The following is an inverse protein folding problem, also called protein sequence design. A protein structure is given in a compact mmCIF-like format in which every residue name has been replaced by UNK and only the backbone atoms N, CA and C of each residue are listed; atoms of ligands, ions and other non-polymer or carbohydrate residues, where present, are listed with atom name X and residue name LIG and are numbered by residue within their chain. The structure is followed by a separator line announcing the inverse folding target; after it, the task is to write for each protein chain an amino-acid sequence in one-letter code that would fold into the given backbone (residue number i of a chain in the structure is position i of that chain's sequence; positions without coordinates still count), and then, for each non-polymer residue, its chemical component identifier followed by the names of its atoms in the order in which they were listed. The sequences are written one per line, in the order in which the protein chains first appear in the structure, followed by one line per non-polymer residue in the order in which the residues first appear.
data_IF_542576369328
#
_entry.id   IF_542576369328
#
_cell.length_a   1.000
_cell.length_b   1.000
_cell.length_c   1.000
_cell.angle_alpha   90.00
_cell.angle_beta   90.00
_cell.angle_gamma   90.00
#
_symmetry.space_group_name_H-M   'P 1'
#
loop_
_entity.id
_entity.type
_entity.pdbx_description
1 polymer ?
#
# COMPACT_ATOMS: atom_id res chain seq x y z
N UNK A 1 -30.23 22.29 7.76
CA UNK A 1 -30.27 23.21 6.58
C UNK A 1 -28.73 23.65 7.42
N UNK A 2 -27.25 23.13 7.42
CA UNK A 2 -26.37 24.30 7.72
C UNK A 2 -25.70 24.93 6.43
N UNK A 3 -24.89 25.69 7.16
CA UNK A 3 -24.42 26.98 5.96
C UNK A 3 -23.75 26.28 4.98
N UNK A 4 -23.34 26.56 3.82
CA UNK A 4 -22.34 26.34 2.85
C UNK A 4 -21.32 27.56 2.99
N UNK A 5 -20.69 26.94 3.71
CA UNK A 5 -18.91 27.26 4.08
C UNK A 5 -18.16 27.48 3.16
N UNK A 6 -17.60 28.28 2.34
CA UNK A 6 -16.60 28.30 1.10
C UNK A 6 -15.40 27.72 1.81
N UNK A 7 -14.93 26.64 1.40
CA UNK A 7 -13.68 26.77 2.13
C UNK A 7 -12.42 26.71 0.88
N UNK A 8 -11.70 27.81 1.39
CA UNK A 8 -11.10 28.44 0.52
C UNK A 8 -9.39 27.91 1.25
N UNK A 9 -8.50 26.98 0.59
CA UNK A 9 -7.86 26.53 0.85
C UNK A 9 -6.72 27.40 0.68
N UNK A 10 -6.10 27.51 2.11
CA UNK A 10 -5.08 28.40 1.86
C UNK A 10 -3.99 28.92 1.16
N UNK A 11 -4.10 29.90 0.17
CA UNK A 11 -2.88 30.13 -1.01
C UNK A 11 -1.31 29.04 -0.77
N UNK A 12 -1.11 28.97 0.42
CA UNK A 12 0.77 28.25 0.74
C UNK A 12 -0.16 26.64 0.38
N UNK A 13 -1.10 26.14 0.96
CA UNK A 13 -1.26 24.46 0.47
C UNK A 13 -1.54 24.42 -1.09
N UNK A 14 -1.66 25.51 -1.63
CA UNK A 14 -1.64 25.17 -3.18
C UNK A 14 -0.36 24.64 -3.89
N UNK A 15 0.27 25.19 -3.66
CA UNK A 15 1.83 25.15 -4.49
C UNK A 15 2.23 23.85 -4.37
N UNK A 16 2.16 22.98 -3.00
CA UNK A 16 3.06 21.82 -3.24
C UNK A 16 1.05 20.90 -3.88
N UNK A 17 0.52 21.25 -3.53
CA UNK A 17 -0.68 20.32 -4.73
C UNK A 17 -0.32 20.66 -6.29
N UNK A 18 -0.14 21.96 -6.45
CA UNK A 18 0.06 22.13 -8.04
C UNK A 18 1.37 21.59 -8.73
N UNK A 19 2.64 21.41 -7.91
CA UNK A 19 3.83 20.71 -7.79
C UNK A 19 3.03 18.72 -8.21
N UNK A 20 2.54 18.58 -6.87
CA UNK A 20 2.17 17.12 -6.94
C UNK A 20 1.36 16.59 -8.37
N UNK A 21 0.30 17.38 -8.80
CA UNK A 21 -0.27 17.30 -10.13
C UNK A 21 0.39 17.07 -11.23
N UNK A 22 1.40 18.08 -11.43
CA UNK A 22 2.73 18.32 -12.32
C UNK A 22 3.64 17.24 -12.82
N UNK A 23 3.75 16.11 -11.63
CA UNK A 23 4.39 14.81 -11.51
C UNK A 23 3.49 13.92 -11.51
N UNK A 24 2.03 13.86 -11.51
CA UNK A 24 1.19 12.99 -12.11
C UNK A 24 1.08 12.88 -13.71
N UNK A 25 1.30 14.52 -13.72
CA UNK A 25 1.43 14.31 -15.77
C UNK A 25 2.72 13.78 -16.30
N UNK A 26 3.77 13.81 -15.89
CA UNK A 26 4.86 13.36 -15.93
C UNK A 26 4.60 11.88 -15.58
N UNK A 27 4.31 11.46 -14.73
CA UNK A 27 4.63 10.09 -14.46
C UNK A 27 3.49 9.17 -15.22
N UNK A 28 2.15 9.29 -15.69
CA UNK A 28 1.18 9.15 -15.93
C UNK A 28 0.62 9.93 -17.22
N UNK A 29 1.80 9.96 -18.39
CA UNK A 29 1.23 11.21 -19.56
C UNK A 29 -0.20 10.51 -20.10
N UNK A 30 -0.89 11.99 -20.38
CA UNK A 30 -2.20 11.44 -21.06
C UNK A 30 -2.10 10.38 -22.40
N UNK A 31 -1.48 10.41 -23.29
CA UNK A 31 -0.97 9.22 -24.20
C UNK A 31 -1.39 7.47 -23.55
N UNK A 32 -0.62 7.35 -22.18
CA UNK A 32 -0.41 6.20 -21.37
C UNK A 32 -1.80 5.80 -21.19
N UNK A 33 -2.47 6.82 -20.31
CA UNK A 33 -3.70 6.61 -19.91
C UNK A 33 -4.79 6.50 -20.91
N UNK A 34 -4.97 7.43 -22.34
CA UNK A 34 -5.69 7.22 -23.03
C UNK A 34 -4.93 5.51 -23.76
N UNK A 35 -4.03 5.35 -24.03
CA UNK A 35 -3.68 3.45 -24.46
C UNK A 35 -4.41 2.65 -23.67
N UNK A 36 -4.17 2.88 -21.97
CA UNK A 36 -4.60 2.21 -21.08
C UNK A 36 -6.12 1.94 -21.49
N UNK A 37 -7.03 3.02 -21.38
CA UNK A 37 -8.71 3.14 -21.67
C UNK A 37 -9.21 2.31 -22.89
N UNK A 38 -7.89 2.63 -23.86
CA UNK A 38 -8.28 1.97 -25.36
C UNK A 38 -8.32 0.58 -25.05
N UNK A 39 -7.26 0.10 -24.96
CA UNK A 39 -7.09 -1.20 -24.44
C UNK A 39 -8.19 -1.96 -23.87
N UNK A 40 -8.83 -1.40 -22.84
CA UNK A 40 -9.85 -1.99 -21.77
C UNK A 40 -11.69 -1.51 -22.22
N UNK A 41 -11.61 -1.05 -23.26
CA UNK A 41 -12.33 -0.41 -24.24
C UNK A 41 -13.50 0.28 -23.07
N UNK A 42 -12.72 1.05 -21.89
CA UNK A 42 -13.08 2.23 -21.57
C UNK A 42 -13.58 3.66 -21.90
N UNK A 43 -12.62 3.87 -23.03
CA UNK A 43 -12.96 5.18 -23.57
C UNK A 43 -14.52 5.74 -24.42
N UNK A 44 -15.02 6.48 -23.91
CA UNK A 44 -16.50 7.23 -24.46
C UNK A 44 -16.47 6.64 -25.88
N UNK A 45 -17.56 6.30 -26.42
CA UNK A 45 -18.08 6.56 -27.89
C UNK A 45 -19.03 7.75 -28.07
N UNK A 46 -19.09 8.73 -27.42
CA UNK A 46 -19.70 10.05 -27.38
C UNK A 46 -18.98 10.80 -26.60
N UNK A 47 -18.75 11.91 -26.79
CA UNK A 47 -18.79 13.53 -26.15
C UNK A 47 -19.02 13.42 -24.99
N UNK A 48 -18.51 13.07 -23.62
CA UNK A 48 -18.74 13.25 -22.14
C UNK A 48 -18.22 14.26 -21.82
N UNK A 49 -19.44 14.97 -20.37
CA UNK A 49 -19.14 15.74 -19.90
C UNK A 49 -17.74 15.65 -18.63
N UNK A 50 -17.96 14.27 -18.46
CA UNK A 50 -16.91 13.55 -17.54
C UNK A 50 -15.97 12.23 -18.32
N UNK A 51 -15.05 12.80 -19.36
CA UNK A 51 -14.45 12.00 -20.12
C UNK A 51 -13.65 10.58 -19.05
N UNK A 52 -13.23 9.77 -19.64
CA UNK A 52 -12.70 8.28 -18.48
C UNK A 52 -11.43 8.85 -18.32
N UNK A 53 -10.48 9.62 -19.14
CA UNK A 53 -9.32 9.99 -18.94
C UNK A 53 -9.46 11.39 -17.72
N UNK A 54 -10.21 11.82 -17.97
CA UNK A 54 -10.31 12.91 -16.74
C UNK A 54 -10.81 12.03 -15.22
N UNK A 55 -11.29 11.17 -15.01
CA UNK A 55 -11.69 10.29 -14.17
C UNK A 55 -10.80 9.77 -13.57
N UNK A 56 -9.85 8.88 -14.51
CA UNK A 56 -8.21 8.44 -14.05
C UNK A 56 -7.55 9.61 -12.79
N UNK A 57 -7.48 10.73 -13.87
CA UNK A 57 -6.88 11.65 -12.80
C UNK A 57 -7.33 12.36 -11.60
N UNK A 58 -8.96 12.23 -11.52
CA UNK A 58 -9.94 12.92 -10.94
C UNK A 58 -9.24 11.75 -9.63
N UNK A 59 -9.56 10.78 -10.33
CA UNK A 59 -9.37 9.58 -8.50
C UNK A 59 -7.50 9.45 -8.69
N UNK A 60 -6.86 9.82 -8.76
CA UNK A 60 -5.56 10.56 -8.67
C UNK A 60 -5.41 11.28 -7.80
N UNK A 61 -6.26 12.36 -8.40
CA UNK A 61 -6.47 13.47 -7.37
C UNK A 61 -7.06 13.47 -5.97
N UNK A 62 -7.92 12.59 -5.80
CA UNK A 62 -8.53 12.68 -4.97
C UNK A 62 -7.21 11.86 -3.47
N UNK A 63 -6.29 11.86 -4.22
CA UNK A 63 -5.29 11.97 -2.64
C UNK A 63 -4.37 12.38 -3.01
N UNK A 64 -4.36 13.55 -3.63
CA UNK A 64 -3.54 15.23 -3.67
C UNK A 64 -4.62 15.78 -2.80
N UNK A 65 -5.59 16.53 -3.09
CA UNK A 65 -6.40 16.86 -2.46
C UNK A 65 -7.83 16.45 -1.48
N UNK A 66 -6.62 15.42 -0.46
CA UNK A 66 -7.79 14.71 0.44
C UNK A 66 -8.28 15.43 1.37
N UNK A 67 -8.64 16.63 1.67
CA UNK A 67 -9.70 17.67 2.25
C UNK A 67 -10.77 17.85 1.16
N UNK A 68 -10.53 17.78 -0.01
CA UNK A 68 -11.49 18.92 -0.91
C UNK A 68 -12.59 17.68 -1.25
N UNK A 69 -13.94 18.14 -1.09
CA UNK A 69 -15.09 17.47 -1.77
C UNK A 69 -14.64 17.71 -3.01
N UNK A 70 -15.56 16.36 -3.99
CA UNK A 70 -15.61 15.69 -5.48
C UNK A 70 -15.54 17.00 -6.57
N UNK A 71 -16.53 17.90 -5.58
CA UNK A 71 -16.69 18.99 -6.91
C UNK A 71 -15.97 20.27 -7.42
N UNK A 72 -15.16 20.41 -5.98
CA UNK A 72 -13.91 20.92 -5.84
C UNK A 72 -12.25 20.59 -6.16
N UNK A 73 -12.53 18.93 -6.26
CA UNK A 73 -11.17 18.49 -6.25
C UNK A 73 -11.17 18.46 -8.13
N UNK A 74 -12.61 18.11 -9.00
CA UNK A 74 -12.81 18.42 -10.18
C UNK A 74 -12.22 19.85 -10.79
N UNK A 75 -13.19 21.06 -9.94
CA UNK A 75 -12.70 22.28 -10.41
C UNK A 75 -11.11 22.70 -10.13
N UNK A 76 -10.38 22.31 -9.31
CA UNK A 76 -8.75 22.20 -9.24
C UNK A 76 -8.08 21.54 -10.78
N UNK A 77 -8.75 20.30 -10.79
CA UNK A 77 -7.74 19.74 -11.87
C UNK A 77 -8.31 20.48 -13.49
N UNK A 78 -9.02 21.30 -13.38
CA UNK A 78 -9.63 21.74 -14.56
C UNK A 78 -9.06 22.97 -14.78
N UNK A 79 -9.01 23.67 -13.90
CA UNK A 79 -8.25 24.99 -14.00
C UNK A 79 -6.67 24.58 -14.07
N UNK A 80 -6.02 23.58 -13.40
CA UNK A 80 -4.36 23.67 -13.47
C UNK A 80 -3.88 22.25 -14.57
N UNK A 81 -5.45 21.75 -15.14
CA UNK A 81 -4.59 20.98 -15.80
C UNK A 81 -5.58 21.06 -16.98
N UNK A 82 -5.72 21.84 -17.58
CA UNK A 82 -7.03 22.18 -18.94
C UNK A 82 -7.15 21.54 -20.18
N UNK A 83 -6.05 20.77 -20.34
CA UNK A 83 -5.17 19.60 -21.46
C UNK A 83 -6.24 18.14 -20.81
N UNK A 84 -6.20 17.91 -19.97
CA UNK A 84 -7.53 16.85 -19.69
C UNK A 84 -8.64 16.61 -20.28
N UNK A 85 -9.22 17.60 -20.61
CA UNK A 85 -10.74 17.52 -21.01
C UNK A 85 -11.01 18.81 -22.50
N UNK A 86 -12.01 18.71 -23.11
CA UNK A 86 -12.00 19.36 -23.98
C UNK A 86 -12.85 21.16 -22.97
N UNK A 87 -12.95 21.97 -23.63
CA UNK A 87 -13.16 23.31 -22.29
C UNK A 87 -14.79 23.07 -22.61
N UNK A 88 -15.30 22.51 -21.11
CA UNK A 88 -16.66 22.77 -21.69
C UNK A 88 -17.57 23.21 -20.09
N UNK A 89 -17.96 24.41 -20.75
CA UNK A 89 -18.24 25.63 -19.73
C UNK A 89 -19.24 24.38 -18.54
N UNK A 90 -19.99 23.20 -18.34
CA UNK A 90 -20.97 22.59 -17.69
C UNK A 90 -20.00 21.29 -17.25
N UNK A 91 -18.68 21.00 -17.48
CA UNK A 91 -18.01 20.30 -15.90
C UNK A 91 -17.11 21.41 -14.93
N UNK A 92 -17.33 22.51 -14.70
CA UNK A 92 -17.29 23.07 -13.70
C UNK A 92 -18.52 23.16 -12.33
N UNK A 93 -20.14 22.31 -12.94
CA UNK A 93 -21.27 21.92 -12.71
C UNK A 93 -21.69 20.66 -11.89
N UNK A 94 -20.79 19.62 -12.51
CA UNK A 94 -20.84 17.89 -11.94
C UNK A 94 -21.09 18.17 -10.52
N UNK A 95 -22.37 17.06 -10.12
CA UNK A 95 -22.71 17.03 -8.77
C UNK A 95 -21.49 15.50 -8.62
N UNK A 96 -21.20 15.83 -7.44
CA UNK A 96 -21.08 14.25 -6.34
C UNK A 96 -21.69 13.19 -6.88
N UNK A 97 -22.74 13.30 -7.11
CA UNK A 97 -23.85 11.66 -7.72
C UNK A 97 -23.30 11.47 -9.17
N UNK A 98 -22.95 12.86 -9.96
CA UNK A 98 -22.56 12.59 -11.78
C UNK A 98 -20.94 12.10 -11.25
N UNK A 99 -19.99 12.76 -10.34
CA UNK A 99 -18.81 12.39 -10.72
C UNK A 99 -18.96 10.99 -9.91
N UNK A 100 -19.62 10.33 -9.16
CA UNK A 100 -19.36 9.14 -8.37
C UNK A 100 -19.96 7.51 -9.41
N UNK A 101 -21.33 8.60 -10.49
CA UNK A 101 -21.04 7.54 -11.60
C UNK A 101 -20.60 7.40 -12.81
N UNK A 102 -19.85 8.33 -12.70
CA UNK A 102 -18.87 8.38 -13.75
C UNK A 102 -17.36 7.41 -13.00
N UNK A 103 -16.79 7.53 -12.07
CA UNK A 103 -16.09 6.72 -11.68
C UNK A 103 -16.62 5.05 -11.45
N UNK A 104 -17.53 5.48 -11.47
CA UNK A 104 -18.33 3.59 -11.46
C UNK A 104 -18.31 2.98 -13.03
N UNK A 105 -18.35 3.77 -14.29
CA UNK A 105 -18.17 3.84 -15.03
C UNK A 105 -16.67 2.82 -15.63
N UNK A 106 -16.14 4.15 -15.22
CA UNK A 106 -14.31 3.93 -14.97
C UNK A 106 -14.07 2.41 -15.01
N UNK A 107 -14.45 1.99 -13.39
CA UNK A 107 -14.08 0.71 -12.92
C UNK A 107 -12.35 0.45 -12.23
N UNK A 108 -12.26 -0.17 -11.73
CA UNK A 108 -11.28 -0.35 -11.13
C UNK A 108 -9.55 -0.27 -11.69
N UNK A 109 -10.03 -0.93 -13.15
CA UNK A 109 -9.02 -1.88 -14.24
C UNK A 109 -8.26 -0.98 -14.59
N UNK A 110 -8.75 0.50 -14.79
CA UNK A 110 -7.45 1.71 -15.61
C UNK A 110 -6.29 2.10 -14.49
N UNK A 111 -6.37 1.85 -12.96
CA UNK A 111 -6.25 2.56 -12.00
C UNK A 111 -4.91 1.42 -11.51
N UNK A 112 -5.68 0.18 -11.70
CA UNK A 112 -4.59 -1.12 -11.45
C UNK A 112 -3.31 -0.82 -12.61
N UNK A 113 -3.95 -1.47 -13.97
CA UNK A 113 -2.89 -1.48 -14.86
C UNK A 113 -2.14 0.12 -15.12
N UNK A 114 -2.00 1.17 -13.91
CA UNK A 114 -1.65 2.34 -14.49
C UNK A 114 -0.44 2.03 -12.85
N UNK A 115 -1.02 1.36 -11.57
CA UNK A 115 -0.06 1.00 -10.73
C UNK A 115 0.90 -0.27 -11.11
N UNK A 116 0.07 -1.43 -12.25
CA UNK A 116 1.17 -2.30 -12.31
C UNK A 116 2.53 -1.71 -13.23
N UNK A 117 2.30 -1.13 -14.10
CA UNK A 117 3.12 -0.18 -15.23
C UNK A 117 3.88 0.61 -14.16
N UNK A 118 3.51 1.55 -13.15
CA UNK A 118 4.51 2.53 -12.72
C UNK A 118 5.50 1.43 -11.96
N UNK A 119 5.32 0.50 -11.01
CA UNK A 119 6.02 -0.14 -10.54
C UNK A 119 7.87 -0.46 -10.95
N UNK A 120 7.51 -0.44 -12.52
CA UNK A 120 9.25 -0.47 -13.36
C UNK A 120 9.95 0.31 -13.45
N UNK A 121 9.13 1.97 -13.10
CA UNK A 121 10.40 2.91 -13.71
C UNK A 121 11.34 3.54 -12.10
N UNK A 122 12.78 3.21 -12.62
CA UNK A 122 13.33 4.27 -11.69
C UNK A 122 13.81 3.23 -10.84
N UNK A 123 13.61 1.82 -9.91
CA UNK A 123 14.31 1.30 -9.37
C UNK A 123 15.54 0.73 -9.91
N UNK A 124 16.57 0.90 -9.02
CA UNK A 124 17.83 0.48 -8.94
C UNK A 124 18.39 -0.67 -8.74
N UNK A 125 19.06 -1.71 -9.44
CA UNK A 125 18.93 -3.32 -9.04
C UNK A 125 18.55 -2.78 -7.52
N UNK A 126 17.59 -3.70 -6.89
CA UNK A 126 17.58 -4.00 -5.53
C UNK A 126 18.97 -5.02 -4.96
N UNK A 127 19.35 -4.57 -3.38
CA UNK A 127 20.45 -5.90 -3.47
C UNK A 127 19.62 -6.77 -3.00
N UNK A 128 19.79 -8.16 -3.11
CA UNK A 128 19.73 -9.53 -3.18
C UNK A 128 20.15 -9.94 -2.18
N UNK A 129 19.76 -10.79 -1.29
CA UNK A 129 20.52 -11.75 0.06
C UNK A 129 20.50 -12.75 -0.57
N UNK A 130 21.95 -13.22 -0.86
CA UNK A 130 22.73 -14.14 -1.37
C UNK A 130 21.89 -14.77 -2.62
N UNK A 131 21.30 -13.60 -3.54
CA UNK A 131 20.59 -14.42 -4.85
C UNK A 131 18.52 -14.63 -4.52
N UNK A 132 18.64 -13.97 -3.30
CA UNK A 132 17.22 -13.80 -2.75
C UNK A 132 16.36 -12.36 -3.04
N UNK A 133 15.54 -11.80 -3.54
CA UNK A 133 14.96 -10.42 -3.21
C UNK A 133 14.42 -10.61 -2.20
N UNK A 134 14.65 -9.90 -1.28
CA UNK A 134 13.91 -9.46 0.41
C UNK A 134 12.55 -8.65 -0.39
N UNK A 135 11.31 -8.90 0.03
CA UNK A 135 10.11 -8.57 -0.04
C UNK A 135 9.70 -8.40 1.52
N UNK A 136 9.50 -7.10 1.69
CA UNK A 136 8.99 -6.84 2.98
C UNK A 136 6.78 -6.84 3.16
N UNK A 137 6.64 -7.42 3.93
CA UNK A 137 5.14 -7.76 3.99
C UNK A 137 4.64 -6.47 5.22
N UNK A 138 4.22 -5.99 4.97
CA UNK A 138 3.84 -4.05 5.76
C UNK A 138 2.42 -4.29 5.98
N UNK A 139 1.53 -4.13 6.94
CA UNK A 139 0.05 -3.39 7.18
C UNK A 139 -0.09 -2.48 7.75
N UNK A 140 -0.84 -1.62 7.06
CA UNK A 140 -1.18 -0.35 7.15
C UNK A 140 -2.63 0.19 7.61
N UNK A 141 -2.84 0.36 8.60
CA UNK A 141 -4.65 0.61 9.18
C UNK A 141 -4.65 1.80 8.65
N UNK A 142 -6.76 1.76 7.74
CA UNK A 142 -6.65 2.96 6.72
C UNK A 142 -8.43 3.28 6.83
N UNK A 143 -8.53 4.42 6.94
CA UNK A 143 -10.03 4.68 7.38
C UNK A 143 -10.96 4.36 6.77
N UNK A 144 -12.20 3.58 6.62
CA UNK A 144 -12.45 3.01 5.59
C UNK A 144 -14.36 3.15 5.64
N UNK A 145 -15.35 4.03 5.47
CA UNK A 145 -16.71 4.13 5.59
C UNK A 145 -17.08 2.85 5.84
N UNK A 146 -17.74 2.67 6.97
CA UNK A 146 -19.00 1.14 7.34
C UNK A 146 -20.21 1.50 6.59
N UNK A 147 -20.13 1.43 5.05
CA UNK A 147 -21.56 1.15 4.35
C UNK A 147 -22.24 -0.04 4.36
N UNK A 148 -22.97 -0.15 4.52
CA UNK A 148 -23.62 -2.16 4.29
C UNK A 148 -23.03 -2.59 2.64
N UNK A 149 -23.02 -1.92 2.10
CA UNK A 149 -21.94 -2.35 1.02
C UNK A 149 -20.23 -2.85 1.04
N UNK A 150 -19.83 -1.95 1.67
CA UNK A 150 -18.30 -2.16 2.19
C UNK A 150 -18.30 -2.79 3.38
N UNK A 151 -19.27 -2.93 4.17
CA UNK A 151 -19.21 -4.47 5.22
C UNK A 151 -19.46 -5.54 4.88
N UNK A 152 -20.35 -5.90 3.74
CA UNK A 152 -20.58 -6.92 3.09
C UNK A 152 -19.13 -7.47 1.82
N UNK A 153 -18.82 -6.48 1.79
CA UNK A 153 -17.93 -6.97 1.07
C UNK A 153 -15.80 -6.81 1.20
N UNK A 154 -16.24 -6.09 2.13
CA UNK A 154 -14.93 -6.13 3.48
C UNK A 154 -15.05 -6.84 5.08
N UNK A 155 -15.12 -8.41 4.70
CA UNK A 155 -15.67 -9.12 6.04
C UNK A 155 -14.45 -8.28 7.14
N UNK A 156 -13.85 -8.51 7.24
CA UNK A 156 -12.40 -7.52 8.05
C UNK A 156 -13.04 -5.99 8.63
N UNK A 157 -13.72 -5.41 7.90
CA UNK A 157 -14.45 -4.29 8.16
C UNK A 157 -15.43 -4.62 9.10
N UNK A 158 -16.46 -5.64 8.67
CA UNK A 158 -17.15 -6.13 9.48
C UNK A 158 -17.03 -6.58 10.79
N UNK A 159 -16.47 -6.69 10.89
CA UNK A 159 -15.77 -7.36 12.17
C UNK A 159 -15.30 -6.57 12.99
N UNK A 160 -14.29 -5.82 12.73
CA UNK A 160 -13.92 -4.92 13.40
C UNK A 160 -14.94 -3.78 13.98
N UNK A 161 -16.15 -3.49 13.31
CA UNK A 161 -17.36 -2.68 13.19
C UNK A 161 -18.13 -3.03 14.32
N UNK A 162 -18.14 -4.52 14.22
CA UNK A 162 -19.34 -5.03 15.28
C UNK A 162 -19.11 -5.07 16.60
N UNK A 163 -17.34 -5.47 16.77
CA UNK A 163 -16.68 -5.11 18.00
C UNK A 163 -16.71 -4.11 19.04
N UNK A 164 -16.36 -3.06 18.19
CA UNK A 164 -16.56 -1.38 17.95
C UNK A 164 -17.99 -1.07 19.02
N UNK A 165 -17.37 0.19 20.38
CA UNK A 165 -18.34 0.48 21.18
C UNK A 165 -19.31 1.62 20.45
N UNK A 166 -20.44 1.62 20.96
CA UNK A 166 -21.61 2.10 20.14
C UNK A 166 -21.57 3.61 20.23
N UNK A 167 -21.35 4.31 18.95
CA UNK A 167 -20.96 5.79 18.57
C UNK A 167 -19.59 6.53 17.97
N UNK A 168 -18.61 4.55 18.31
CA UNK A 168 -17.53 4.68 18.13
C UNK A 168 -16.64 3.79 17.88
N UNK A 169 -17.56 3.02 16.50
CA UNK A 169 -17.25 2.08 15.94
C UNK A 169 -16.13 2.24 14.69
N UNK A 170 -14.74 1.56 14.79
CA UNK A 170 -13.80 2.66 13.89
C UNK A 170 -14.24 1.68 12.46
N UNK A 171 -14.97 2.98 11.76
CA UNK A 171 -14.50 2.80 9.99
C UNK A 171 -13.05 2.58 9.85
N UNK A 172 -12.43 1.30 10.17
CA UNK A 172 -10.83 1.36 10.16
C UNK A 172 -10.86 -0.03 9.60
N UNK A 173 -10.14 0.02 8.30
CA UNK A 173 -9.50 -1.32 7.32
C UNK A 173 -8.41 -1.85 7.61
N UNK A 174 -7.51 -2.96 7.23
CA UNK A 174 -6.10 -2.83 7.33
C UNK A 174 -5.76 -3.15 5.71
N UNK A 175 -4.68 -2.06 5.31
CA UNK A 175 -4.29 -2.42 3.43
C UNK A 175 -3.07 -3.61 3.97
N UNK A 176 -2.74 -4.88 3.20
CA UNK A 176 -1.63 -5.43 3.33
C UNK A 176 -1.13 -5.22 1.98
N UNK A 177 0.62 -5.01 2.04
CA UNK A 177 1.37 -4.72 0.84
C UNK A 177 2.84 -5.32 1.15
N UNK A 178 2.94 -5.87 -0.27
CA UNK A 178 3.70 -6.52 -0.24
C UNK A 178 5.12 -5.35 -1.24
N UNK A 179 6.25 -5.45 -0.45
CA UNK A 179 6.99 -4.22 -0.68
C UNK A 179 8.26 -4.65 -1.13
N UNK A 180 8.76 -4.63 -2.20
CA UNK A 180 10.56 -5.17 -2.83
C UNK A 180 11.42 -3.84 -1.48
N UNK A 181 11.87 -4.71 -0.86
CA UNK A 181 13.36 -4.13 -0.72
C UNK A 181 13.86 -3.27 -1.24
N UNK A 182 14.59 -2.00 -0.84
CA UNK A 182 16.03 -1.70 -1.77
C UNK A 182 14.88 -0.57 -2.71
N UNK A 183 14.43 -0.98 -3.77
CA UNK A 183 13.77 -0.30 -4.78
C UNK A 183 12.36 0.53 -3.84
N UNK A 184 11.52 -0.04 -2.98
CA UNK A 184 10.46 0.24 -1.81
C UNK A 184 9.34 0.17 -2.59
N UNK A 185 9.43 -0.54 -4.38
CA UNK A 185 8.54 -0.78 -5.03
C UNK A 185 7.21 -1.66 -4.49
N UNK A 186 5.85 -0.64 -4.06
CA UNK A 186 4.96 -1.52 -3.59
C UNK A 186 4.27 -2.56 -5.29
N UNK A 187 4.54 -4.08 -4.78
CA UNK A 187 3.93 -5.20 -5.76
C UNK A 187 3.14 -5.50 -5.48
N UNK A 188 2.25 -5.37 -4.67
CA UNK A 188 0.79 -5.67 -4.46
C UNK A 188 -0.10 -5.15 -3.03
N UNK A 189 -1.15 -4.94 -2.91
CA UNK A 189 -1.70 -4.31 -2.09
C UNK A 189 -3.17 -4.74 -1.83
N UNK A 190 -3.48 -5.23 -0.69
CA UNK A 190 -4.70 -5.94 -0.58
C UNK A 190 -5.23 -5.52 0.73
N UNK A 191 -6.95 -5.14 0.41
CA UNK A 191 -7.70 -5.15 1.89
C UNK A 191 -7.84 -6.77 2.78
N UNK A 192 -6.72 -6.39 3.45
CA UNK A 192 -7.18 -7.82 4.73
C UNK A 192 -7.52 -7.49 6.36
N UNK A 193 -8.06 -8.74 6.82
CA UNK A 193 -8.18 -8.45 8.13
C UNK A 193 -7.26 -9.00 9.18
N UNK A 194 -7.76 -8.49 10.47
CA UNK A 194 -6.65 -8.27 11.21
C UNK A 194 -6.03 -9.25 11.68
N UNK A 195 -6.67 -10.76 11.25
CA UNK A 195 -6.08 -12.03 11.78
C UNK A 195 -5.80 -12.97 10.54
N UNK A 196 -5.63 -12.43 9.24
CA UNK A 196 -5.40 -12.96 8.16
C UNK A 196 -3.92 -12.89 7.72
N UNK A 197 -3.51 -14.22 7.84
CA UNK A 197 -2.01 -14.84 7.44
C UNK A 197 -1.93 -15.59 6.60
N UNK A 198 -2.74 -15.23 5.20
CA UNK A 198 -2.41 -15.73 4.14
C UNK A 198 -1.04 -15.47 3.35
N UNK A 199 -0.55 -16.47 2.34
CA UNK A 199 0.57 -16.21 1.09
C UNK A 199 0.41 -14.76 0.45
N UNK A 200 0.84 -13.64 0.78
CA UNK A 200 -0.03 -12.59 -0.26
C UNK A 200 0.93 -13.07 -1.83
N UNK A 201 -0.31 -12.61 -2.76
CA UNK A 201 0.22 -12.43 -3.56
C UNK A 201 1.46 -11.80 -4.53
N UNK A 202 2.33 -12.57 -5.59
CA UNK A 202 3.35 -11.82 -5.94
C UNK A 202 4.86 -12.22 -5.47
N UNK A 203 4.79 -13.65 -4.34
CA UNK A 203 5.72 -13.50 -3.32
C UNK A 203 6.29 -15.58 -4.25
N UNK A 204 7.23 -15.53 -5.19
CA UNK A 204 7.24 -16.47 -5.66
C UNK A 204 8.96 -17.19 -5.27
N UNK A 205 9.04 -18.29 -5.50
CA UNK A 205 10.05 -19.27 -4.84
C UNK A 205 11.26 -18.92 -4.96
N UNK A 206 12.37 -18.73 -3.87
CA UNK A 206 13.39 -18.07 -4.01
C UNK A 206 13.29 -17.08 -3.22
N UNK A 207 11.92 -16.42 -3.06
CA UNK A 207 11.72 -14.63 -2.33
C UNK A 207 12.06 -15.13 -0.48
N UNK A 208 12.20 -13.59 -0.19
CA UNK A 208 12.98 -13.40 1.24
C UNK A 208 11.54 -13.02 1.83
N UNK A 209 10.79 -13.03 2.53
CA UNK A 209 9.43 -12.24 2.68
C UNK A 209 10.26 -11.81 4.45
N UNK A 210 10.03 -10.80 4.19
CA UNK A 210 10.60 -9.95 5.77
C UNK A 210 9.14 -9.48 6.27
N UNK A 211 8.75 -10.07 7.40
CA UNK A 211 7.86 -9.67 8.53
C UNK A 211 8.08 -8.58 9.11
N UNK A 212 7.01 -7.65 9.28
CA UNK A 212 6.15 -6.74 10.95
C UNK A 212 6.52 -7.86 12.23
N UNK A 213 6.77 -6.94 13.18
CA UNK A 213 6.46 -7.67 14.33
C UNK A 213 5.06 -8.56 13.99
N UNK A 214 4.44 -9.99 14.31
CA UNK A 214 3.36 -10.47 14.27
C UNK A 214 3.19 -11.52 14.83
N UNK A 215 1.78 -12.27 15.35
CA UNK A 215 2.44 -13.57 15.89
C UNK A 215 2.79 -14.46 14.66
N UNK A 216 3.41 -15.82 15.45
CA UNK A 216 4.18 -16.79 15.19
C UNK A 216 3.00 -17.33 14.04
N UNK A 217 2.72 -17.56 12.60
CA UNK A 217 1.66 -18.13 11.97
C UNK A 217 2.09 -19.15 11.26
N UNK A 218 1.88 -20.88 11.80
CA UNK A 218 2.18 -21.81 11.24
C UNK A 218 1.43 -22.51 9.49
N UNK A 219 0.53 -21.82 9.49
CA UNK A 219 0.26 -21.82 7.65
C UNK A 219 0.44 -20.65 7.65
N UNK A 220 1.18 -19.56 7.38
CA UNK A 220 2.12 -18.79 6.65
C UNK A 220 2.91 -19.17 6.83
N UNK A 221 3.67 -19.90 7.31
CA UNK A 221 5.35 -20.02 7.34
C UNK A 221 4.83 -21.70 6.14
N UNK A 222 3.69 -22.35 6.62
CA UNK A 222 4.05 -23.70 5.64
C UNK A 222 3.79 -23.21 4.56
N UNK A 223 3.20 -22.69 4.14
CA UNK A 223 2.86 -21.81 3.03
C UNK A 223 3.65 -21.41 1.82
N UNK A 224 5.06 -20.32 2.63
CA UNK A 224 6.52 -20.08 2.11
C UNK A 224 6.95 -21.13 1.93
N UNK A 225 7.28 -22.38 2.45
CA UNK A 225 8.16 -23.54 2.70
C UNK A 225 7.83 -24.81 1.42
N UNK A 226 6.34 -24.34 1.16
CA UNK A 226 5.66 -24.83 0.15
C UNK A 226 5.67 -24.68 -1.40
N UNK A 227 6.07 -22.92 -1.31
CA UNK A 227 6.53 -22.63 -2.90
C UNK A 227 8.07 -22.35 -2.85
N UNK A 228 8.80 -22.75 -1.96
CA UNK A 228 9.90 -22.52 -2.16
C UNK A 228 10.47 -21.19 -1.71
N UNK A 229 9.35 -20.31 -0.93
CA UNK A 229 9.97 -19.16 -0.70
C UNK A 229 10.74 -19.11 1.18
N UNK A 230 11.29 -18.19 1.55
CA UNK A 230 12.24 -18.07 2.79
C UNK A 230 11.48 -16.45 3.62
N UNK A 231 11.52 -16.77 5.15
CA UNK A 231 11.19 -15.90 6.00
C UNK A 231 11.75 -15.05 6.57
N UNK A 232 12.26 -13.71 7.12
CA UNK A 232 12.83 -13.68 8.11
C UNK A 232 11.25 -13.02 9.12
N UNK A 233 11.23 -14.01 10.48
CA UNK A 233 9.90 -13.36 11.18
C UNK A 233 10.74 -12.67 12.48
N UNK A 234 10.16 -11.45 12.89
CA UNK A 234 10.98 -11.02 14.29
C UNK A 234 9.35 -12.00 15.13
N UNK A 235 10.12 -12.45 16.25
CA UNK A 235 9.69 -13.32 17.28
C UNK A 235 9.39 -12.32 18.21
N UNK A 236 8.07 -12.64 18.37
CA UNK A 236 7.39 -11.91 19.83
C UNK A 236 8.18 -12.70 21.15
N UNK A 237 8.55 -11.74 22.24
CA UNK A 237 9.28 -12.53 23.50
C UNK A 237 8.78 -13.52 24.08
N UNK A 238 7.43 -13.78 23.90
CA UNK A 238 6.58 -15.21 24.50
C UNK A 238 7.00 -16.39 23.75
N UNK A 239 7.15 -16.40 22.57
CA UNK A 239 8.19 -17.46 21.92
C UNK A 239 8.93 -17.90 22.04
N UNK A 240 8.36 -19.52 22.74
CA UNK A 240 9.73 -20.03 23.75
C UNK A 240 10.17 -21.12 22.67
N UNK A 241 11.88 -20.95 22.32
CA UNK A 241 12.67 -22.48 22.01
C UNK A 241 12.46 -22.85 22.69
N UNK A 242 12.49 -24.60 21.78
CA UNK A 242 12.81 -25.73 22.03
C UNK A 242 13.76 -26.72 21.32
N UNK A 243 14.22 -27.06 22.13
CA UNK A 243 15.40 -28.29 21.00
C UNK A 243 17.06 -27.79 20.81
N UNK A 244 17.27 -26.45 21.05
CA UNK A 244 17.94 -25.88 20.53
C UNK A 244 19.36 -25.96 20.03
N UNK A 245 19.72 -26.05 19.04
CA UNK A 245 21.33 -26.45 18.63
C UNK A 245 21.95 -25.12 18.40
N UNK A 246 23.23 -24.62 19.37
CA UNK A 246 23.83 -23.27 18.81
C UNK A 246 24.85 -24.08 17.67
N UNK A 247 24.90 -22.84 16.57
CA UNK A 247 25.75 -22.94 15.08
C UNK A 247 26.78 -22.12 14.89
N UNK A 248 27.95 -22.21 14.52
CA UNK A 248 29.56 -21.65 14.80
C UNK A 248 28.97 -20.15 14.77
N UNK A 249 27.90 -19.09 13.53
CA UNK A 249 27.42 -18.25 13.42
C UNK A 249 26.96 -17.72 14.69
N UNK A 250 26.86 -18.69 15.80
CA UNK A 250 26.11 -18.13 17.08
C UNK A 250 24.69 -17.85 16.06
N UNK A 251 24.00 -18.38 15.43
CA UNK A 251 22.21 -18.47 15.24
C UNK A 251 22.23 -19.74 16.12
N UNK A 252 20.57 -20.27 16.38
CA UNK A 252 20.18 -21.54 17.04
C UNK A 252 19.42 -21.98 16.24
N UNK A 253 19.76 -23.30 16.29
CA UNK A 253 18.44 -24.37 15.04
C UNK A 253 17.64 -24.53 16.60
N UNK A 254 16.47 -24.34 16.75
CA UNK A 254 15.33 -25.01 17.33
C UNK A 254 13.70 -24.78 16.66
N UNK A 255 13.28 -25.51 17.36
CA UNK A 255 11.67 -25.50 17.21
C UNK A 255 10.56 -24.93 18.21
N UNK A 256 9.91 -23.59 17.34
CA UNK A 256 9.34 -22.53 17.80
C UNK A 256 7.90 -23.28 17.45
N UNK A 257 7.35 -22.82 18.90
CA UNK A 257 5.83 -23.20 18.73
C UNK A 257 5.02 -22.20 18.20
N UNK A 258 4.15 -22.36 17.39
CA UNK A 258 3.14 -21.47 16.73
C UNK A 258 1.93 -21.57 17.62
N UNK A 259 0.85 -19.92 17.22
CA UNK A 259 -0.35 -19.43 17.88
C UNK A 259 -1.15 -20.75 18.11
N UNK A 260 -1.19 -21.82 17.47
CA UNK A 260 -2.03 -23.05 17.05
C UNK A 260 -1.66 -23.77 18.03
N UNK A 261 -0.06 -23.72 18.69
CA UNK A 261 -0.05 -25.04 18.96
C UNK A 261 1.37 -25.91 18.32
N UNK A 262 1.30 -25.72 16.72
CA UNK A 262 2.31 -26.01 15.74
C UNK A 262 4.08 -26.05 15.52
N UNK A 263 4.50 -26.89 15.58
CA UNK A 263 6.29 -26.87 16.04
C UNK A 263 6.41 -26.47 14.26
N UNK A 264 7.13 -25.53 14.41
CA UNK A 264 8.01 -25.01 13.05
C UNK A 264 9.32 -24.96 13.89
N UNK A 265 10.38 -25.48 12.10
CA UNK A 265 11.34 -25.96 12.43
C UNK A 265 12.20 -24.59 11.96
N UNK A 266 13.42 -23.78 13.03
CA UNK A 266 13.57 -22.41 12.21
C UNK A 266 15.20 -22.23 12.85
N UNK A 267 15.77 -21.19 12.48
CA UNK A 267 16.91 -21.20 12.54
C UNK A 267 16.72 -19.49 13.38
N UNK A 268 17.23 -19.38 14.49
CA UNK A 268 16.97 -18.50 15.47
C UNK A 268 18.13 -17.38 15.58
N UNK A 269 18.33 -15.90 15.01
CA UNK A 269 19.67 -15.27 15.38
C UNK A 269 18.98 -13.56 16.03
N UNK A 270 19.81 -13.19 16.34
CA UNK A 270 19.78 -11.70 16.70
C UNK A 270 20.21 -11.11 15.92
N UNK A 271 19.40 -9.41 16.49
CA UNK A 271 20.06 -8.53 15.23
C UNK A 271 21.10 -7.54 16.53
N UNK A 272 21.40 -6.45 15.39
CA UNK A 272 22.69 -5.66 16.05
C UNK A 272 21.38 -4.31 16.96
N UNK A 273 20.29 -4.23 16.57
CA UNK A 273 19.10 -4.04 17.16
C UNK A 273 18.70 -4.71 18.66
N UNK A 274 19.22 -6.11 18.54
CA UNK A 274 18.77 -6.88 19.59
C UNK A 274 17.12 -7.51 19.36
N UNK A 275 16.68 -7.39 18.06
CA UNK A 275 15.59 -7.91 17.81
C UNK A 275 15.53 -9.42 17.86
N UNK A 276 14.94 -10.51 18.47
CA UNK A 276 14.81 -11.84 17.72
C UNK A 276 14.23 -12.13 16.52
N UNK A 277 14.97 -12.82 15.70
CA UNK A 277 14.44 -13.45 14.26
C UNK A 277 14.30 -14.67 13.97
N UNK A 278 13.72 -15.64 13.54
CA UNK A 278 13.18 -17.20 13.10
C UNK A 278 13.19 -16.73 11.34
N UNK A 279 14.13 -17.40 10.94
CA UNK A 279 13.85 -17.82 9.62
C UNK A 279 13.85 -19.45 9.48
N UNK A 280 14.07 -19.37 7.88
CA UNK A 280 13.93 -20.71 7.58
C UNK A 280 14.68 -21.29 6.93
N UNK A 281 15.95 -20.48 6.69
CA UNK A 281 17.10 -20.50 5.81
C UNK A 281 18.02 -21.06 6.93
N UNK A 282 18.21 -22.48 7.31
CA UNK A 282 18.43 -23.65 8.11
C UNK A 282 19.76 -23.56 7.81
N UNK A 283 20.95 -23.61 6.89
CA UNK A 283 22.15 -23.56 6.67
C UNK A 283 23.23 -22.23 6.76
N UNK A 284 23.68 -22.10 8.01
CA UNK A 284 24.56 -21.22 8.28
C UNK A 284 25.61 -20.47 7.44
N UNK A 285 26.21 -21.45 6.69
CA UNK A 285 27.07 -21.67 5.14
C UNK A 285 26.72 -20.61 4.27
N UNK A 286 25.23 -21.24 3.79
CA UNK A 286 24.53 -20.73 2.88
C UNK A 286 24.25 -18.98 2.84
N UNK A 287 23.29 -18.81 4.70
CA UNK A 287 23.23 -17.97 4.46
C UNK A 287 23.80 -17.13 5.95
N UNK A 288 24.60 -16.23 6.48
CA UNK A 288 25.48 -16.23 7.56
C UNK A 288 24.49 -15.10 8.77
N UNK A 289 24.55 -15.67 10.10
CA UNK A 289 23.33 -15.15 10.53
C UNK A 289 23.35 -13.38 10.78
N UNK A 290 25.04 -13.12 10.51
CA UNK A 290 25.37 -11.33 10.26
C UNK A 290 24.73 -10.96 8.91
N UNK A 291 24.68 -11.44 8.18
CA UNK A 291 23.80 -10.95 6.85
C UNK A 291 22.65 -10.84 7.00
N UNK A 292 22.01 -11.80 7.50
CA UNK A 292 20.28 -11.91 7.76
C UNK A 292 20.10 -10.42 8.59
N UNK A 293 20.54 -10.71 9.81
CA UNK A 293 21.02 -9.21 10.70
C UNK A 293 21.32 -8.12 10.08
N UNK A 294 22.29 -7.83 8.97
CA UNK A 294 22.56 -6.77 8.22
C UNK A 294 20.96 -6.05 7.74
N UNK A 295 20.73 -7.13 6.53
CA UNK A 295 19.33 -7.14 5.58
C UNK A 295 18.16 -6.74 6.60
N UNK A 296 17.95 -7.08 7.53
CA UNK A 296 16.85 -7.19 8.68
C UNK A 296 16.99 -5.20 8.92
N UNK A 297 18.18 -5.37 9.52
CA UNK A 297 18.73 -3.49 10.48
C UNK A 297 18.22 -2.75 9.38
N UNK A 298 18.54 -3.36 7.95
CA UNK A 298 19.09 -2.03 6.35
C UNK A 298 17.63 -1.23 6.62
N UNK A 299 17.67 0.17 6.74
CA UNK A 299 16.56 0.96 6.78
C UNK A 299 16.07 1.17 5.63
N UNK A 300 16.36 0.77 4.48
CA UNK A 300 15.61 0.46 3.12
C UNK A 300 15.10 -0.76 3.12
N UNK A 301 15.13 -1.58 4.23
CA UNK A 301 14.24 -2.86 4.71
C UNK A 301 13.62 -2.35 5.31
N UNK A 302 14.17 -1.75 6.52
CA UNK A 302 13.25 -1.41 7.88
C UNK A 302 12.34 -0.40 7.70
N UNK A 303 11.75 0.56 6.62
CA UNK A 303 11.54 1.89 6.14
C UNK A 303 10.05 1.08 6.13
N UNK A 304 8.96 1.18 7.28
CA UNK A 304 7.67 0.83 7.23
C UNK A 304 6.47 2.13 6.52
N UNK A 305 7.17 2.89 6.51
CA UNK A 305 6.27 3.87 5.88
C UNK A 305 5.84 3.70 4.21
N UNK A 306 4.63 4.69 4.11
CA UNK A 306 4.25 5.17 2.79
C UNK A 306 4.42 6.57 2.76
N UNK A 307 5.94 6.91 2.60
CA UNK A 307 6.58 8.31 1.94
C UNK A 307 5.62 8.78 0.95
N UNK A 308 5.42 10.26 1.46
CA UNK A 308 4.98 10.84 0.40
C UNK A 308 3.01 10.70 1.06
N UNK A 309 2.54 9.85 1.06
CA UNK A 309 0.82 9.91 0.71
C UNK A 309 0.23 10.75 1.80
N UNK A 310 0.92 10.90 3.54
CA UNK A 310 0.86 11.65 4.27
C UNK A 310 1.16 13.21 4.32
N UNK A 311 2.03 13.28 3.60
CA UNK A 311 2.51 14.71 3.67
C UNK A 311 1.98 15.92 3.06
N UNK A 312 0.82 15.43 2.02
CA UNK A 312 0.12 16.53 1.72
C UNK A 312 -1.13 16.71 2.26
N UNK A 313 -1.44 16.24 3.31
CA UNK A 313 -2.45 16.32 4.22
C UNK A 313 -2.01 17.06 5.72
N UNK A 314 -3.02 17.41 6.57
CA UNK A 314 -2.95 17.87 7.75
C UNK A 314 -2.88 16.91 8.89
N UNK A 315 -3.08 15.41 8.79
CA UNK A 315 -3.21 14.55 9.35
C UNK A 315 -2.62 13.34 8.55
N UNK A 316 -1.59 12.42 8.96
CA UNK A 316 -1.03 11.25 8.65
C UNK A 316 -1.90 10.13 8.48
N UNK A 317 -3.00 10.66 8.85
CA UNK A 317 -4.17 9.10 8.43
C UNK A 317 -4.24 8.98 7.24
N UNK A 318 -4.67 8.03 6.53
CA UNK A 318 -5.26 7.58 5.46
C UNK A 318 -6.43 7.08 5.95
N UNK A 319 -7.28 7.81 5.16
CA UNK A 319 -8.47 7.55 4.71
C UNK A 319 -9.02 7.72 3.69
N UNK A 320 -9.88 6.26 3.15
CA UNK A 320 -10.42 6.00 1.94
C UNK A 320 -12.06 6.62 2.18
N UNK A 321 -12.25 7.14 1.41
CA UNK A 321 -13.56 7.80 0.99
C UNK A 321 -14.86 7.34 0.11
N UNK A 322 -14.40 6.17 -0.39
CA UNK A 322 -15.70 5.24 -1.15
C UNK A 322 -16.39 4.40 -0.65
N UNK A 323 -17.81 4.44 -0.73
CA UNK A 323 -18.62 3.81 0.05
C UNK A 323 -19.35 2.44 -0.65
N UNK A 324 -18.34 1.71 -2.02
CA UNK A 324 -18.82 0.56 -2.70
C UNK A 324 -17.15 0.04 -2.88
N UNK A 325 -17.60 -1.31 -2.60
CA UNK A 325 -16.30 -1.96 -2.53
C UNK A 325 -15.16 -2.09 -3.80
N UNK A 326 -15.97 -1.96 -4.96
CA UNK A 326 -15.41 -2.06 -6.61
C UNK A 326 -14.11 -0.22 -6.51
N UNK A 327 -15.46 0.72 -5.41
CA UNK A 327 -14.64 2.09 -6.23
C UNK A 327 -13.43 1.67 -4.60
N UNK A 328 -13.33 1.11 -3.46
CA UNK A 328 -12.53 1.51 -2.32
C UNK A 328 -11.11 0.53 -3.42
N UNK A 329 -11.64 -0.46 -4.18
CA UNK A 329 -10.23 -0.66 -4.79
C UNK A 329 -9.52 0.06 -5.68
N UNK A 330 -10.71 1.02 -6.14
CA UNK A 330 -10.24 2.00 -7.27
C UNK A 330 -9.67 2.90 -6.94
N UNK A 331 -9.78 3.50 -5.41
CA UNK A 331 -9.09 4.48 -5.04
C UNK A 331 -8.09 4.13 -3.90
N UNK A 332 -8.08 2.86 -3.65
CA UNK A 332 -6.52 1.74 -3.59
C UNK A 332 -5.38 2.24 -4.36
N UNK A 333 -5.88 1.95 -5.58
CA UNK A 333 -5.21 1.76 -6.64
C UNK A 333 -4.59 2.86 -6.76
N UNK A 334 -5.63 4.03 -6.71
CA UNK A 334 -4.97 5.51 -7.29
C UNK A 334 -3.84 6.01 -6.19
N UNK A 335 -4.41 5.69 -4.79
CA UNK A 335 -3.50 5.95 -3.77
C UNK A 335 -2.20 5.20 -4.04
N UNK A 336 -1.64 4.22 -4.59
CA UNK A 336 -0.05 3.59 -5.32
C UNK A 336 0.22 3.80 -5.99
N UNK A 337 -0.50 4.48 -6.77
CA UNK A 337 -0.23 5.08 -8.15
C UNK A 337 0.49 6.67 -7.63
N UNK A 338 -0.36 7.40 -6.99
CA UNK A 338 0.13 8.79 -6.41
C UNK A 338 1.35 8.32 -5.01
N UNK A 339 1.56 7.54 -4.32
CA UNK A 339 2.61 7.18 -4.07
C UNK A 339 3.68 7.14 -4.42
N UNK A 340 4.13 5.97 -5.61
CA UNK A 340 5.09 5.88 -6.71
C UNK A 340 5.02 7.09 -7.48
N UNK A 341 4.57 7.56 -8.00
CA UNK A 341 4.61 9.10 -8.57
C UNK A 341 5.44 10.40 -8.12
N UNK A 342 4.82 10.22 -6.72
CA UNK A 342 5.11 11.26 -5.88
C UNK A 342 6.85 10.62 -4.88
N UNK A 343 6.78 9.32 -4.82
CA UNK A 343 8.19 8.78 -3.87
C UNK A 343 9.00 9.24 -4.34
N UNK A 344 9.17 9.20 -6.02
CA UNK A 344 9.91 9.52 -7.17
C UNK A 344 11.01 10.88 -6.48
N UNK A 345 10.18 12.00 -6.05
CA UNK A 345 10.76 13.62 -5.67
C UNK A 345 11.17 13.61 -4.17
N UNK A 346 10.61 12.73 -3.35
CA UNK A 346 10.79 12.82 -1.59
C UNK A 346 11.80 11.59 -1.74
N UNK A 347 13.27 11.57 -2.21
CA UNK A 347 14.74 10.78 -1.92
C UNK A 347 14.81 10.33 -0.42
N UNK A 348 15.27 9.27 -0.33
CA UNK A 348 15.44 8.98 1.11
C UNK A 348 16.04 9.97 2.04
N UNK A 349 15.44 10.59 3.13
CA UNK A 349 15.81 11.46 3.77
C UNK A 349 16.55 10.86 5.31
N UNK A 350 17.76 10.82 5.02
CA UNK A 350 18.82 10.14 6.27
C UNK A 350 18.33 10.66 7.48
N UNK A 351 17.54 10.26 8.27
CA UNK A 351 17.15 10.74 9.61
C UNK A 351 16.14 10.19 10.66
N UNK A 352 15.03 10.08 9.50
CA UNK A 352 14.16 9.76 10.20
C UNK A 352 13.39 8.42 10.16
N UNK A 353 14.58 7.94 11.73
CA UNK A 353 13.94 6.51 12.29
C UNK A 353 13.10 6.90 13.45
N UNK A 354 12.33 7.89 13.23
CA UNK A 354 11.16 8.26 14.31
C UNK A 354 9.88 6.78 13.98
N UNK A 355 9.74 5.89 15.14
CA UNK A 355 8.16 4.79 15.33
C UNK A 355 7.20 5.71 14.95
N UNK A 356 6.28 5.77 14.01
CA UNK A 356 4.64 5.10 14.20
C UNK A 356 4.41 3.96 13.02
#
# INVERSE_FOLDING_TARGET
MPSSGRFSPDPGTRLPQRVALGVLLRSFPPPLVDEILDDLGRREQRQRLLPARLMVYFTLGMWIFRALPYELILAELLRDAPGLAPPVSAQEQASAAAIGRARRRLGVEPLRRLFEQSGDAGAGAAPLLRGRRPLRLCDVDVGMPATPANLLGFPALAAAHATGPPGHRPDRARIRLLVECGSRRITCAEVVGADQDDLPPGVGPEDLLVLDPRPLSAPLWTALEQIGAHVLWPLPESVQLSGGTRLPDGSVLAKLAAQDGSELVARVLATGRGTRLATSLLDHRAAPAGEIAACYDDPAVAERRLHGIGAYGHDDRLELRSKDPEMVHQELYAMLCVHHAIGELVGPTPGDSGCF
#
